data_IF_439330958900
#
_entry.id   IF_439330958900
#
_cell.length_a   1.000
_cell.length_b   1.000
_cell.length_c   1.000
_cell.angle_alpha   90.00
_cell.angle_beta   90.00
_cell.angle_gamma   90.00
#
_symmetry.space_group_name_H-M   'P 1'
#
loop_
_entity.id
_entity.type
_entity.pdbx_description
1 polymer ?
#
# COMPACT_ATOMS: atom_id res chain seq x y z
N UNK A 1 5.96 -21.17 6.84
CA UNK A 1 4.44 -20.38 6.60
C UNK A 1 3.97 -21.49 6.22
N UNK A 2 3.75 -22.26 4.99
CA UNK A 2 2.24 -22.89 4.89
C UNK A 2 2.59 -24.48 5.64
N UNK A 3 3.50 -24.57 6.73
CA UNK A 3 3.66 -26.18 7.28
C UNK A 3 2.31 -25.30 8.72
N UNK A 4 2.68 -24.39 9.27
CA UNK A 4 2.06 -24.10 10.81
C UNK A 4 0.56 -23.80 9.93
N UNK A 5 0.39 -23.78 8.60
CA UNK A 5 -1.51 -23.46 7.81
C UNK A 5 -1.68 -24.94 7.55
N UNK A 6 -0.96 -25.88 6.92
CA UNK A 6 -1.38 -27.30 6.75
C UNK A 6 -1.45 -27.41 8.21
N UNK A 7 -1.01 -27.70 9.70
CA UNK A 7 -1.13 -28.36 10.62
C UNK A 7 -2.75 -28.09 11.49
N UNK A 8 -3.13 -26.21 11.35
CA UNK A 8 -3.92 -26.03 11.89
C UNK A 8 -4.98 -26.49 10.93
N UNK A 9 -4.99 -26.58 9.26
CA UNK A 9 -6.27 -27.63 8.63
C UNK A 9 -6.68 -28.99 9.30
N UNK A 10 -5.31 -29.48 9.48
CA UNK A 10 -5.51 -30.76 9.53
C UNK A 10 -5.66 -31.14 11.19
N UNK A 11 -5.60 -30.55 12.44
CA UNK A 11 -6.13 -30.45 13.53
C UNK A 11 -7.90 -29.53 13.85
N UNK A 12 -8.11 -28.62 12.85
CA UNK A 12 -9.62 -28.14 13.27
C UNK A 12 -9.59 -26.79 14.60
N UNK A 13 -7.95 -26.53 14.31
CA UNK A 13 -8.11 -25.81 16.45
C UNK A 13 -8.18 -24.55 15.85
N UNK A 14 -8.92 -23.77 16.17
CA UNK A 14 -9.14 -22.09 16.22
C UNK A 14 -7.20 -21.22 16.77
N UNK A 15 -6.79 -20.77 15.92
CA UNK A 15 -5.54 -20.60 16.57
C UNK A 15 -5.44 -18.79 16.34
N UNK A 16 -4.63 -18.44 17.01
CA UNK A 16 -4.26 -16.76 17.29
C UNK A 16 -3.05 -16.72 17.56
N UNK A 17 -2.20 -16.57 16.34
CA UNK A 17 -0.83 -16.37 15.33
C UNK A 17 -0.71 -14.45 15.80
N UNK A 18 0.21 -14.36 16.59
CA UNK A 18 0.89 -12.89 16.98
C UNK A 18 2.36 -12.66 16.44
N UNK A 19 2.02 -12.02 15.12
CA UNK A 19 3.52 -11.52 14.13
C UNK A 19 3.72 -9.86 14.02
N UNK A 20 4.53 -9.38 13.58
CA UNK A 20 5.15 -8.17 13.23
C UNK A 20 5.42 -8.74 11.64
N UNK A 21 5.42 -9.03 11.15
CA UNK A 21 5.55 -9.58 9.38
C UNK A 21 4.26 -9.34 8.81
N UNK A 22 3.65 -8.65 7.92
CA UNK A 22 2.91 -8.81 7.38
C UNK A 22 2.21 -9.22 6.32
N UNK A 23 3.40 -9.87 5.77
CA UNK A 23 3.53 -10.73 4.73
C UNK A 23 3.31 -12.27 5.20
N UNK A 24 3.62 -12.64 6.46
CA UNK A 24 3.46 -13.83 6.73
C UNK A 24 2.11 -13.62 7.40
N UNK A 25 1.48 -12.64 8.06
CA UNK A 25 0.02 -12.42 8.34
C UNK A 25 -1.14 -12.90 7.24
N UNK A 26 -0.68 -12.06 6.42
CA UNK A 26 -1.29 -12.38 5.23
C UNK A 26 -1.56 -13.70 4.70
N UNK A 27 -0.65 -14.51 4.17
CA UNK A 27 -0.50 -15.65 3.35
C UNK A 27 -0.88 -16.89 4.79
N UNK A 28 -1.08 -16.63 5.94
CA UNK A 28 -1.27 -17.66 6.88
C UNK A 28 -2.53 -17.55 7.42
N UNK A 29 -3.71 -16.73 7.63
CA UNK A 29 -4.64 -16.37 8.55
C UNK A 29 -5.85 -15.79 7.82
N UNK A 30 -6.85 -16.76 8.14
CA UNK A 30 -8.19 -16.88 7.69
C UNK A 30 -8.93 -15.45 8.04
N UNK A 31 -8.08 -14.43 9.15
CA UNK A 31 -8.90 -13.23 9.30
C UNK A 31 -7.51 -12.69 9.46
N UNK A 32 -6.99 -11.23 9.77
CA UNK A 32 -6.20 -10.64 10.31
C UNK A 32 -6.73 -9.26 11.22
N UNK A 33 -6.21 -8.95 12.42
CA UNK A 33 -6.54 -8.02 12.97
C UNK A 33 -5.32 -7.28 12.94
N UNK A 34 -5.32 -5.47 13.10
CA UNK A 34 -4.39 -4.01 12.92
C UNK A 34 -4.59 -4.13 13.96
N UNK A 35 -3.21 -3.99 14.68
CA UNK A 35 -3.74 -3.06 16.02
C UNK A 35 -2.44 -1.56 16.14
N UNK A 36 -3.01 -1.00 16.76
CA UNK A 36 -2.28 0.45 16.73
C UNK A 36 -2.21 0.76 18.29
N UNK A 37 -1.37 1.08 19.27
CA UNK A 37 -1.31 1.38 20.21
C UNK A 37 -2.12 1.28 21.58
N UNK A 38 -2.11 -0.47 21.32
CA UNK A 38 -3.10 -1.29 22.12
C UNK A 38 -4.86 -1.17 21.51
N UNK A 39 -5.03 -0.65 20.69
CA UNK A 39 -6.62 -0.46 19.96
C UNK A 39 -6.47 -1.10 18.26
N UNK A 40 -7.37 -2.33 18.53
CA UNK A 40 -8.07 -2.46 16.79
C UNK A 40 -8.30 -1.65 16.15
N UNK A 41 -7.36 -1.59 15.07
CA UNK A 41 -7.59 -0.68 13.93
C UNK A 41 -8.39 -1.06 12.96
N UNK A 42 -8.44 -2.13 12.66
CA UNK A 42 -9.53 -3.49 11.66
C UNK A 42 -8.81 -5.16 11.99
N UNK A 43 -10.07 -5.66 11.48
CA UNK A 43 -9.99 -7.45 11.41
C UNK A 43 -11.09 -7.88 10.50
N UNK A 44 -10.33 -8.10 9.06
CA UNK A 44 -10.71 -8.71 8.18
C UNK A 44 -10.50 -9.64 7.80
N UNK A 45 -10.57 -10.25 6.18
CA UNK A 45 -9.80 -11.45 5.64
C UNK A 45 -8.75 -10.60 4.70
N UNK A 46 -7.52 -11.21 4.56
CA UNK A 46 -6.03 -10.90 4.47
C UNK A 46 -6.70 -9.73 2.79
N UNK A 47 -7.45 -10.89 1.52
CA UNK A 47 -7.63 -9.27 0.40
C UNK A 47 -8.37 -8.27 1.11
N UNK A 48 -9.71 -8.46 1.92
CA UNK A 48 -10.35 -6.58 2.35
C UNK A 48 -9.74 -5.84 2.87
N UNK A 49 -8.69 -6.53 4.01
CA UNK A 49 -7.62 -5.80 4.58
C UNK A 49 -6.76 -5.07 3.73
N UNK A 50 -6.07 -5.42 2.82
CA UNK A 50 -5.45 -4.93 1.44
C UNK A 50 -5.96 -3.46 1.03
N UNK A 51 -7.23 -4.09 0.05
CA UNK A 51 -8.06 -3.54 -0.72
C UNK A 51 -9.04 -2.59 -0.09
N UNK A 52 -9.23 -2.65 0.98
CA UNK A 52 -10.44 -2.08 1.49
C UNK A 52 -10.19 -1.59 3.18
N UNK A 53 -8.57 -0.66 3.27
CA UNK A 53 -8.50 -0.73 4.55
C UNK A 53 -9.12 0.69 4.83
N UNK A 54 -9.62 0.63 6.65
CA UNK A 54 -10.75 1.34 6.97
C UNK A 54 -10.12 2.62 7.46
N UNK A 55 -8.71 2.68 7.45
CA UNK A 55 -7.82 3.66 7.88
C UNK A 55 -6.86 4.32 6.78
N UNK A 56 -5.85 5.20 6.94
CA UNK A 56 -4.87 5.30 6.53
C UNK A 56 -3.45 4.42 6.98
N UNK A 57 -3.76 4.53 8.52
CA UNK A 57 -2.68 3.91 9.23
C UNK A 57 -2.93 1.69 8.80
N UNK A 58 -3.87 1.78 8.61
CA UNK A 58 -3.70 0.22 8.26
C UNK A 58 -3.36 0.11 6.59
N UNK A 59 -3.80 1.32 5.45
CA UNK A 59 -3.20 1.44 4.36
C UNK A 59 -2.05 1.04 4.21
N UNK A 60 -1.29 2.29 5.25
CA UNK A 60 0.21 2.36 4.99
C UNK A 60 1.14 0.98 6.17
N UNK A 61 0.15 0.31 6.64
CA UNK A 61 0.93 -0.33 7.70
C UNK A 61 0.81 -2.41 6.70
N UNK A 62 -0.30 -2.25 5.96
CA UNK A 62 -0.32 -3.44 5.15
C UNK A 62 0.17 -3.57 3.71
N UNK A 63 0.92 -2.48 3.37
CA UNK A 63 1.39 -2.41 2.34
C UNK A 63 1.92 -0.59 1.82
N UNK A 64 2.93 -0.95 0.65
CA UNK A 64 3.26 0.37 0.17
C UNK A 64 1.97 0.88 -0.05
N UNK A 65 2.13 2.64 -0.06
CA UNK A 65 1.38 3.20 -0.94
C UNK A 65 1.92 4.66 -1.29
N UNK A 66 1.42 5.06 -2.60
CA UNK A 66 1.95 6.77 -3.07
C UNK A 66 1.19 7.35 -2.29
N UNK A 67 1.24 8.73 -1.95
CA UNK A 67 0.46 9.66 -1.79
C UNK A 67 0.24 10.50 -2.61
N UNK A 68 -1.20 10.70 -3.27
CA UNK A 68 -1.42 11.54 -4.34
C UNK A 68 -2.11 12.74 -3.91
N UNK A 69 -1.69 13.94 -4.39
CA UNK A 69 -2.73 14.82 -3.99
C UNK A 69 -3.92 14.98 -5.22
N UNK A 70 -4.83 15.23 -4.89
CA UNK A 70 -6.50 14.62 -5.44
C UNK A 70 -7.46 15.91 -5.28
N UNK A 71 -8.25 16.04 -5.92
CA UNK A 71 -9.67 17.04 -5.26
C UNK A 71 -10.81 16.00 -5.80
N UNK A 72 -11.65 16.09 -4.79
CA UNK A 72 -12.97 15.23 -4.53
C UNK A 72 -13.90 15.97 -5.14
N UNK A 73 -14.64 15.69 -5.75
CA UNK A 73 -15.71 16.23 -6.55
C UNK A 73 -16.85 15.19 -6.88
N UNK A 74 -18.11 14.88 -6.08
CA UNK A 74 -19.14 14.30 -6.33
C UNK A 74 -19.18 13.13 -5.99
N UNK A 75 -17.76 12.65 -4.23
CA UNK A 75 -17.29 11.26 -4.17
C UNK A 75 -16.75 10.94 -5.09
N UNK A 76 -16.30 11.30 -6.58
CA UNK A 76 -15.04 10.65 -7.16
C UNK A 76 -13.42 11.36 -6.50
N UNK A 77 -12.45 10.61 -6.85
CA UNK A 77 -11.56 11.47 -6.23
C UNK A 77 -10.89 12.11 -7.80
N UNK A 78 -10.12 13.00 -8.50
CA UNK A 78 -9.55 13.55 -9.59
C UNK A 78 -8.19 13.89 -9.75
N UNK A 79 -7.18 13.14 -10.21
CA UNK A 79 -5.66 13.30 -10.45
C UNK A 79 -5.52 14.07 -11.54
N UNK A 80 -5.22 15.29 -11.97
CA UNK A 80 -5.95 16.05 -13.44
C UNK A 80 -7.40 15.77 -13.82
N UNK A 81 -7.39 15.05 -14.63
CA UNK A 81 -8.25 14.60 -15.51
C UNK A 81 -8.54 13.36 -15.41
N UNK A 82 -8.30 12.75 -14.56
CA UNK A 82 -8.45 10.94 -14.40
C UNK A 82 -9.38 11.30 -13.39
N UNK A 83 -10.47 10.93 -13.25
CA UNK A 83 -10.98 10.38 -12.33
C UNK A 83 -10.90 8.87 -11.50
N UNK A 84 -11.31 8.78 -10.29
CA UNK A 84 -10.97 7.67 -9.45
C UNK A 84 -11.79 7.51 -8.35
N UNK A 85 -12.30 5.97 -8.48
CA UNK A 85 -13.57 5.70 -7.38
C UNK A 85 -13.04 5.74 -6.09
N UNK A 86 -13.17 6.27 -4.69
CA UNK A 86 -12.83 6.26 -3.54
C UNK A 86 -13.45 5.11 -2.65
N UNK A 87 -13.01 4.77 -1.79
CA UNK A 87 -14.01 3.67 -0.62
C UNK A 87 -14.80 4.10 0.52
N UNK A 88 -15.50 3.63 0.52
CA UNK A 88 -16.73 4.02 1.44
C UNK A 88 -16.08 4.06 2.84
N UNK A 89 -14.73 4.00 3.46
CA UNK A 89 -13.58 4.49 4.43
C UNK A 89 -12.84 5.61 4.61
N UNK A 90 -13.15 6.46 2.84
CA UNK A 90 -12.40 7.18 2.65
C UNK A 90 -13.32 8.52 3.34
N UNK A 91 -12.55 9.93 4.02
CA UNK A 91 -13.01 11.53 3.91
C UNK A 91 -14.38 11.23 3.67
N UNK A 92 -15.22 11.89 4.72
CA UNK A 92 -16.83 12.06 4.72
C UNK A 92 -16.90 13.35 3.50
N UNK A 93 -15.70 14.58 3.53
CA UNK A 93 -15.57 15.55 2.60
C UNK A 93 -16.40 15.18 0.85
N UNK A 94 -17.12 15.57 0.35
CA UNK A 94 -18.00 15.43 -1.07
C UNK A 94 -17.52 16.32 -1.50
N UNK A 95 -16.57 17.19 -1.06
CA UNK A 95 -15.68 17.75 -2.54
C UNK A 95 -14.13 18.74 -1.23
N UNK A 96 -13.46 18.82 -2.05
CA UNK A 96 -12.29 19.86 -1.57
C UNK A 96 -10.84 18.85 -2.12
N UNK A 97 -9.79 19.14 -1.52
CA UNK A 97 -8.68 18.73 -1.31
C UNK A 97 -8.35 17.06 -0.35
N UNK A 98 -8.06 16.49 -0.97
CA UNK A 98 -7.84 15.19 -0.43
C UNK A 98 -6.37 14.77 -0.56
N UNK A 99 -5.98 13.21 0.14
CA UNK A 99 -4.89 12.78 -0.74
C UNK A 99 -5.08 11.01 -1.15
N UNK A 100 -4.84 10.84 -1.95
CA UNK A 100 -5.21 9.50 -2.46
C UNK A 100 -3.82 8.93 -1.76
N UNK A 101 -4.28 6.99 -1.33
CA UNK A 101 -3.70 6.43 -0.99
C UNK A 101 -3.55 5.17 -2.19
N UNK A 102 -2.45 5.52 -3.68
CA UNK A 102 -2.47 4.56 -4.36
C UNK A 102 -1.13 3.38 -4.24
N UNK A 103 -1.86 1.70 -4.64
CA UNK A 103 -0.41 0.65 -4.46
C UNK A 103 0.17 0.97 -5.74
N UNK A 104 1.27 0.49 -5.61
CA UNK A 104 2.40 0.36 -6.71
C UNK A 104 1.76 -0.41 -7.99
N UNK A 105 1.29 -1.49 -7.56
CA UNK A 105 0.62 -2.16 -8.34
C UNK A 105 -0.33 -2.13 -9.57
N UNK A 106 -1.43 -0.89 -8.61
CA UNK A 106 -2.26 0.26 -9.54
C UNK A 106 -2.00 1.74 -10.16
N UNK A 107 -0.58 1.44 -10.54
CA UNK A 107 -0.16 2.64 -11.61
C UNK A 107 0.93 2.11 -12.74
N UNK A 108 0.06 2.17 -13.51
CA UNK A 108 0.15 2.03 -14.59
C UNK A 108 1.37 2.58 -15.39
N UNK A 109 2.40 2.21 -16.09
CA UNK A 109 3.68 3.23 -16.56
C UNK A 109 3.25 2.82 -18.14
N UNK A 110 3.86 3.62 -18.89
CA UNK A 110 3.77 4.03 -20.36
C UNK A 110 4.95 4.73 -21.05
N UNK A 111 5.23 4.14 -21.61
CA UNK A 111 6.79 4.76 -22.36
C UNK A 111 6.17 5.94 -22.67
N UNK A 112 6.83 7.19 -22.79
CA UNK A 112 6.69 8.14 -23.87
C UNK A 112 8.12 8.63 -24.71
N UNK A 113 7.30 8.56 -25.71
CA UNK A 113 8.70 9.36 -27.20
C UNK A 113 9.33 10.34 -26.62
N UNK A 114 10.52 10.45 -26.80
CA UNK A 114 11.23 11.52 -26.32
C UNK A 114 10.88 12.97 -26.64
N UNK A 115 10.33 12.90 -28.31
CA UNK A 115 9.80 14.15 -28.81
C UNK A 115 8.89 15.07 -28.53
N UNK A 116 7.70 13.55 -27.96
CA UNK A 116 6.42 13.76 -27.20
C UNK A 116 6.07 15.28 -26.34
N UNK A 117 5.35 15.79 -26.57
CA UNK A 117 4.54 16.71 -25.80
C UNK A 117 4.61 16.09 -24.30
N UNK A 118 5.18 17.37 -23.54
CA UNK A 118 5.02 17.37 -21.90
C UNK A 118 3.36 17.13 -21.51
N UNK A 119 3.57 16.37 -21.15
CA UNK A 119 1.81 16.21 -20.34
C UNK A 119 1.79 16.21 -18.84
N UNK A 120 0.87 16.58 -17.92
CA UNK A 120 0.71 16.41 -16.40
C UNK A 120 0.97 14.97 -15.85
N UNK A 121 0.43 14.23 -16.36
CA UNK A 121 0.83 12.55 -16.16
C UNK A 121 2.16 12.15 -16.75
N UNK A 122 3.37 12.60 -17.06
CA UNK A 122 3.92 12.48 -17.38
C UNK A 122 5.39 13.16 -16.04
N UNK A 123 6.13 11.90 -15.66
CA UNK A 123 7.55 12.18 -15.01
C UNK A 123 8.46 11.46 -15.37
N UNK A 124 9.70 11.56 -14.39
CA UNK A 124 10.98 11.03 -14.73
C UNK A 124 11.33 9.81 -13.88
N UNK A 125 11.65 8.99 -14.29
CA UNK A 125 12.48 7.85 -13.47
C UNK A 125 13.76 7.96 -12.70
N UNK A 126 13.63 8.18 -11.28
CA UNK A 126 14.70 8.13 -10.32
C UNK A 126 15.34 7.18 -9.55
N UNK A 127 14.51 5.76 -9.94
CA UNK A 127 14.80 4.15 -9.41
C UNK A 127 14.34 3.29 -9.97
N UNK A 128 15.09 2.28 -10.14
CA UNK A 128 14.28 0.90 -10.54
C UNK A 128 15.10 0.04 -9.87
N UNK A 129 14.08 -0.66 -9.09
CA UNK A 129 14.54 -1.79 -8.42
C UNK A 129 14.02 -3.20 -8.51
N UNK A 130 14.49 -3.84 -9.02
CA UNK A 130 14.15 -5.56 -9.33
C UNK A 130 14.44 -6.45 -7.97
N UNK A 131 12.42 -6.88 -7.87
CA UNK A 131 12.51 -7.44 -7.01
C UNK A 131 12.46 -9.48 -7.39
N UNK A 132 12.84 -9.64 -8.67
CA UNK A 132 13.13 -10.98 -9.00
C UNK A 132 11.70 -10.76 -9.81
N UNK A 133 10.44 -11.66 -9.31
CA UNK A 133 9.10 -11.56 -10.25
C UNK A 133 8.78 -10.32 -10.38
N UNK A 134 8.81 -9.24 -9.95
CA UNK A 134 8.49 -8.08 -9.72
C UNK A 134 9.79 -7.33 -10.15
N UNK A 135 9.45 -5.68 -10.40
CA UNK A 135 10.47 -4.59 -10.46
C UNK A 135 9.45 -3.01 -9.85
N UNK A 136 10.56 -2.59 -8.95
CA UNK A 136 9.34 -1.07 -8.91
C UNK A 136 10.24 0.35 -9.41
N UNK A 137 9.04 0.73 -9.97
CA UNK A 137 9.71 1.96 -10.76
C UNK A 137 9.29 3.22 -9.77
N UNK A 138 10.57 4.18 -9.63
CA UNK A 138 10.09 5.02 -8.61
C UNK A 138 10.19 6.52 -9.56
N UNK A 139 9.19 7.10 -9.58
CA UNK A 139 8.83 8.49 -10.83
C UNK A 139 8.71 9.70 -9.68
N UNK A 140 9.33 10.90 -10.03
CA UNK A 140 9.55 11.56 -9.39
C UNK A 140 8.59 12.91 -10.90
N UNK A 141 7.17 13.19 -10.60
CA UNK A 141 6.31 14.15 -11.17
C UNK A 141 6.93 15.34 -11.20
N UNK A 142 6.27 16.28 -12.07
CA UNK A 142 6.40 17.75 -11.82
C UNK A 142 6.18 18.52 -10.58
N UNK A 143 5.55 18.18 -9.95
CA UNK A 143 4.75 18.57 -8.76
C UNK A 143 5.77 17.83 -7.44
N UNK A 144 6.80 17.32 -7.61
CA UNK A 144 7.69 16.78 -6.70
C UNK A 144 6.84 15.66 -6.43
N UNK A 145 5.66 14.95 -6.47
CA UNK A 145 5.11 14.02 -5.99
C UNK A 145 6.32 12.91 -6.49
N UNK A 146 6.29 11.61 -5.67
CA UNK A 146 7.08 10.83 -6.12
C UNK A 146 5.92 9.27 -6.04
N UNK A 147 5.87 8.61 -7.07
CA UNK A 147 5.00 7.56 -7.36
C UNK A 147 5.69 6.44 -7.58
N UNK A 148 5.34 5.32 -7.30
CA UNK A 148 5.82 3.89 -7.53
C UNK A 148 4.83 3.09 -8.33
N UNK A 149 5.41 2.87 -9.19
CA UNK A 149 4.70 1.79 -10.05
C UNK A 149 5.46 0.36 -10.23
N UNK A 150 4.66 -0.98 -9.84
CA UNK A 150 5.25 -2.11 -9.98
C UNK A 150 5.11 -2.85 -11.60
N UNK A 151 5.90 -2.91 -11.73
CA UNK A 151 6.01 -3.90 -13.05
C UNK A 151 6.62 -5.39 -13.15
N UNK A 152 6.63 -5.69 -14.42
CA UNK A 152 6.79 -6.99 -14.77
C UNK A 152 8.62 -7.06 -14.94
N UNK A 153 9.13 -7.91 -14.60
CA UNK A 153 10.13 -8.24 -15.41
C UNK A 153 11.03 -7.57 -16.68
N UNK A 154 9.84 -8.31 -17.82
CA UNK A 154 10.17 -7.30 -18.88
C UNK A 154 10.12 -6.56 -19.24
N UNK A 155 9.14 -5.90 -18.71
CA UNK A 155 8.92 -4.29 -18.85
C UNK A 155 10.16 -3.12 -18.11
N UNK A 156 10.78 -4.07 -17.29
CA UNK A 156 11.70 -3.57 -16.17
C UNK A 156 13.03 -3.30 -17.06
N UNK A 157 13.11 -4.23 -18.38
CA UNK A 157 14.49 -4.10 -18.67
C UNK A 157 14.09 -2.64 -20.27
N UNK A 158 13.28 -2.43 -20.66
CA UNK A 158 13.11 -0.96 -21.06
C UNK A 158 12.94 0.67 -20.35
N UNK A 159 13.02 0.35 -19.51
CA UNK A 159 12.85 1.76 -18.07
C UNK A 159 14.52 1.70 -17.75
N UNK A 160 14.78 3.20 -17.81
CA UNK A 160 15.94 3.23 -17.56
C UNK A 160 15.83 5.08 -16.77
N UNK A 161 16.85 5.08 -15.95
CA UNK A 161 16.95 6.01 -14.64
C UNK A 161 17.45 7.38 -15.97
N UNK A 162 16.37 8.73 -15.57
CA UNK A 162 15.95 10.05 -16.02
C UNK A 162 15.22 9.86 -17.46
N UNK A 163 14.87 8.87 -17.56
CA UNK A 163 13.53 8.48 -18.89
C UNK A 163 12.27 9.35 -18.47
N UNK A 164 11.41 9.64 -20.00
CA UNK A 164 10.81 10.56 -19.06
C UNK A 164 9.31 9.33 -19.35
N UNK A 165 8.42 9.20 -18.57
CA UNK A 165 7.59 8.12 -18.93
C UNK A 165 6.22 8.74 -18.38
N UNK A 166 4.88 8.26 -18.62
CA UNK A 166 3.30 8.73 -18.26
C UNK A 166 3.16 7.77 -16.80
N UNK A 167 2.25 7.90 -16.27
CA UNK A 167 1.60 7.67 -15.56
C UNK A 167 0.03 7.29 -15.18
N UNK A 168 -0.29 6.65 -15.39
CA UNK A 168 -1.74 6.26 -15.38
C UNK A 168 -2.10 5.55 -13.81
N UNK A 169 -3.23 5.77 -13.19
CA UNK A 169 -3.88 5.32 -11.87
C UNK A 169 -4.98 3.84 -12.67
N UNK A 170 -4.83 2.94 -12.46
CA UNK A 170 -6.07 2.45 -12.93
C UNK A 170 -7.41 2.66 -11.75
N UNK A 171 -8.64 2.55 -12.41
CA UNK A 171 -9.63 3.19 -12.32
C UNK A 171 -10.40 1.96 -10.51
N UNK A 172 -9.64 1.57 -10.17
CA UNK A 172 -10.08 0.77 -8.90
C UNK A 172 -10.37 1.85 -7.53
N UNK A 173 -11.44 1.43 -6.90
CA UNK A 173 -11.44 2.65 -5.70
C UNK A 173 -10.13 2.53 -4.76
N UNK A 174 -10.09 4.19 -4.00
CA UNK A 174 -8.55 4.29 -2.89
C UNK A 174 -9.48 4.65 -2.18
N UNK A 175 -8.34 5.03 -1.04
CA UNK A 175 -8.58 5.69 0.22
C UNK A 175 -8.06 6.87 0.00
N UNK A 176 -9.23 7.44 0.32
CA UNK A 176 -9.08 9.16 -0.07
C UNK A 176 -8.94 9.72 1.42
N UNK A 177 -8.08 10.36 2.12
CA UNK A 177 -7.58 11.23 3.21
C UNK A 177 -7.95 12.26 3.46
N UNK A 178 -8.29 13.39 3.94
CA UNK A 178 -8.11 14.86 4.48
C UNK A 178 -6.48 15.26 4.40
N UNK A 179 -6.62 16.16 3.91
CA UNK A 179 -4.95 17.20 4.15
C UNK A 179 -4.38 16.61 5.42
N UNK A 180 -5.24 17.62 6.64
CA UNK A 180 -5.46 17.83 7.67
C UNK A 180 -5.17 16.36 8.76
N UNK A 181 -5.95 14.76 7.74
CA UNK A 181 -5.57 13.76 8.40
C UNK A 181 -4.08 13.35 8.54
N UNK A 182 -3.07 13.78 8.36
CA UNK A 182 -1.99 13.70 7.51
C UNK A 182 -1.09 13.02 9.39
N UNK A 183 -0.97 11.25 9.50
CA UNK A 183 -0.21 11.26 10.96
C UNK A 183 1.22 11.50 10.75
N UNK A 184 1.58 12.94 11.39
CA UNK A 184 3.18 13.12 11.22
C UNK A 184 3.85 11.36 11.82
N UNK A 185 5.37 11.34 10.81
CA UNK A 185 5.74 10.39 10.52
C UNK A 185 6.14 10.01 12.20
N UNK A 186 5.75 9.28 13.26
CA UNK A 186 6.25 8.99 14.84
C UNK A 186 6.61 7.25 14.04
N UNK A 187 8.01 7.40 14.77
CA UNK A 187 8.99 6.39 14.59
C UNK A 187 8.07 4.84 15.29
N UNK A 188 8.11 3.79 14.53
CA UNK A 188 7.30 2.97 15.09
C UNK A 188 8.56 2.25 16.38
N UNK A 189 8.27 2.75 17.86
CA UNK A 189 8.60 1.77 18.53
C UNK A 189 8.41 0.17 18.42
N UNK A 190 8.70 -0.74 18.30
CA UNK A 190 8.86 -2.33 18.28
C UNK A 190 9.42 -2.70 19.56
N UNK A 191 7.90 -2.67 20.66
CA UNK A 191 7.80 -3.19 21.73
C UNK A 191 8.16 -4.86 21.32
N UNK A 192 9.03 -5.61 21.28
CA UNK A 192 9.17 -6.54 21.22
C UNK A 192 9.41 -6.95 22.98
N UNK A 193 8.45 -8.43 23.38
CA UNK A 193 8.38 -8.42 24.88
C UNK A 193 8.30 -10.18 24.86
N UNK A 194 9.62 -10.15 24.38
CA UNK A 194 9.46 -12.13 24.48
C UNK A 194 9.30 -12.26 26.27
N UNK A 195 8.51 -12.85 26.83
CA UNK A 195 8.39 -14.01 27.68
C UNK A 195 8.84 -14.87 27.68
N UNK A 196 10.28 -15.09 28.21
CA UNK A 196 10.88 -16.25 28.87
C UNK A 196 10.03 -16.76 29.83
N UNK A 197 9.80 -18.18 29.72
CA UNK A 197 9.42 -19.31 30.70
C UNK A 197 10.45 -19.92 31.49
N UNK A 198 10.80 -19.31 32.52
CA UNK A 198 11.83 -19.84 33.15
C UNK A 198 11.35 -21.59 33.76
N UNK A 199 11.75 -22.20 33.29
CA UNK A 199 11.59 -23.63 33.42
C UNK A 199 12.34 -23.69 35.30
N UNK A 200 11.59 -23.66 35.58
CA UNK A 200 11.81 -24.39 37.00
C UNK A 200 12.02 -25.54 37.46
N UNK A 201 13.08 -26.03 37.78
CA UNK A 201 13.22 -27.54 38.02
C UNK A 201 13.34 -27.78 39.94
N UNK A 202 12.63 -29.10 39.46
CA UNK A 202 12.04 -29.39 40.50
C UNK A 202 13.05 -30.82 40.69
N UNK A 203 13.84 -30.49 41.65
CA UNK A 203 14.90 -31.76 42.64
C UNK A 203 13.92 -32.57 42.86
#
# INVERSE_FOLDING_TARGET
RGEIRRLQLQSGLTTLFVTHDQEEALAVADRVGVMKDGKLQQIAEPWELYNEPANEFVATFIGESSRIPAVIRNGSAFVGDQEIPILKASTKRTNGEATILVRPESVQLEMVQPNAPRLANQGVVKNLTFLGSTAKVEVEMPSGVALTSQITPSESMMVTKGQRVALRIEPKAVLAVSPDDVPQANPIKVVTRVEEKQTSQVS
#
